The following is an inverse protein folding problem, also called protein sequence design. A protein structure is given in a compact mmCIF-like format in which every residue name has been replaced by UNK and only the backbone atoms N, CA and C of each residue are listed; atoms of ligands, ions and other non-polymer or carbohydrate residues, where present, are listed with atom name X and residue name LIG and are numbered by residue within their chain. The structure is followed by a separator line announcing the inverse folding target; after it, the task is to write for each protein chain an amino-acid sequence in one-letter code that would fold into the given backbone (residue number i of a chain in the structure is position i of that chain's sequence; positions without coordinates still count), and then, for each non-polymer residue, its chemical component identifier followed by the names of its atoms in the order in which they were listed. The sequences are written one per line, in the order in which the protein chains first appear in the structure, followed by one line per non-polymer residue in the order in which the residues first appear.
data_IF_972929999051
#
_entry.id   IF_972929999051
#
_cell.length_a   1.000
_cell.length_b   1.000
_cell.length_c   1.000
_cell.angle_alpha   90.00
_cell.angle_beta   90.00
_cell.angle_gamma   90.00
#
_symmetry.space_group_name_H-M   'P 1'
#
loop_
_entity.id
_entity.type
_entity.pdbx_description
1 polymer ?
#
# COMPACT_ATOMS: atom_id res chain seq x y z
N UNK A 1 2.10 -1.89 10.47
CA UNK A 1 0.71 -2.61 10.10
C UNK A 1 0.73 -3.84 10.32
N UNK A 2 1.35 -4.84 10.26
CA UNK A 2 1.31 -6.41 10.54
C UNK A 2 2.28 -6.68 11.53
N UNK A 3 3.33 -5.90 12.36
CA UNK A 3 4.33 -6.11 13.28
C UNK A 3 3.84 -6.58 14.27
N UNK A 4 2.44 -6.82 14.83
CA UNK A 4 1.87 -7.06 16.25
C UNK A 4 1.09 -8.67 15.94
N UNK A 5 0.97 -9.28 14.64
CA UNK A 5 0.68 -10.46 14.40
C UNK A 5 1.79 -11.34 13.26
N UNK A 6 3.05 -10.47 13.20
CA UNK A 6 3.96 -10.97 12.65
C UNK A 6 4.69 -12.38 13.25
N UNK A 7 4.86 -12.56 14.28
CA UNK A 7 5.22 -13.93 15.39
C UNK A 7 3.88 -14.93 15.53
N UNK A 8 2.79 -14.76 14.72
CA UNK A 8 1.68 -15.17 14.68
C UNK A 8 1.01 -15.93 13.46
N UNK A 9 1.97 -15.45 12.30
CA UNK A 9 1.54 -15.57 11.13
C UNK A 9 2.75 -16.14 10.34
N UNK A 10 2.24 -17.68 9.85
CA UNK A 10 3.52 -18.52 9.14
C UNK A 10 3.69 -17.86 7.64
N UNK A 11 4.99 -17.75 7.31
CA UNK A 11 5.20 -16.89 5.77
C UNK A 11 5.25 -18.19 5.04
N UNK A 12 4.52 -18.29 3.50
CA UNK A 12 4.66 -19.43 2.70
C UNK A 12 5.72 -20.09 2.76
N UNK A 13 5.25 -20.92 2.17
CA UNK A 13 7.02 -21.84 2.15
C UNK A 13 7.21 -21.99 0.68
N UNK A 14 8.10 -22.06 0.28
CA UNK A 14 9.27 -22.46 -1.11
C UNK A 14 8.81 -23.33 -2.10
N UNK A 15 8.35 -24.73 -1.12
CA UNK A 15 7.53 -25.35 -1.56
C UNK A 15 5.83 -24.73 -2.46
N UNK A 16 5.35 -23.90 -1.80
CA UNK A 16 4.27 -23.52 -1.55
C UNK A 16 4.49 -22.59 -3.08
N UNK A 17 5.54 -21.96 -3.16
CA UNK A 17 5.84 -20.89 -4.12
C UNK A 17 6.04 -21.74 -5.06
N UNK A 18 6.56 -22.83 -5.20
CA UNK A 18 6.87 -23.55 -6.34
C UNK A 18 5.63 -24.22 -6.76
N UNK A 19 4.65 -24.68 -6.18
CA UNK A 19 3.37 -25.11 -6.72
C UNK A 19 2.35 -24.01 -6.99
N UNK A 20 2.64 -22.81 -6.87
CA UNK A 20 1.96 -21.56 -7.57
C UNK A 20 2.43 -21.51 -8.52
N UNK A 21 3.65 -21.40 -9.14
CA UNK A 21 4.54 -21.21 -9.92
C UNK A 21 3.97 -22.16 -11.28
N UNK A 22 4.16 -23.39 -10.65
CA UNK A 22 4.25 -24.58 -11.69
C UNK A 22 2.96 -24.31 -12.43
N UNK A 23 1.65 -24.50 -11.25
CA UNK A 23 -0.26 -24.50 -11.60
C UNK A 23 -0.22 -22.77 -12.59
N UNK A 24 0.44 -21.89 -12.29
CA UNK A 24 0.59 -20.91 -13.23
C UNK A 24 1.29 -21.13 -14.77
N UNK A 25 2.04 -21.77 -14.57
CA UNK A 25 2.86 -22.14 -15.91
C UNK A 25 2.14 -23.28 -16.52
N UNK A 26 1.12 -23.92 -15.98
CA UNK A 26 0.50 -25.09 -16.72
C UNK A 26 -1.12 -24.16 -17.35
N UNK A 27 -1.52 -23.68 -16.33
CA UNK A 27 -2.98 -22.72 -16.94
C UNK A 27 -3.17 -21.53 -17.13
N UNK A 28 -1.71 -20.25 -16.64
CA UNK A 28 -2.31 -19.00 -17.83
C UNK A 28 -3.03 -18.37 -16.46
N UNK A 29 -3.48 -18.78 -15.51
CA UNK A 29 -4.60 -18.06 -14.75
C UNK A 29 -4.41 -16.55 -14.24
N UNK A 30 -3.12 -16.34 -13.79
CA UNK A 30 -2.62 -14.62 -13.28
C UNK A 30 -1.57 -14.32 -14.30
N UNK A 31 -1.79 -13.20 -14.39
CA UNK A 31 -0.96 -12.17 -15.48
C UNK A 31 0.00 -11.67 -14.68
N UNK A 32 -0.29 -11.31 -13.28
CA UNK A 32 1.44 -10.39 -12.54
C UNK A 32 1.10 -11.33 -11.01
N UNK A 33 1.97 -11.52 -10.13
CA UNK A 33 2.77 -11.82 -9.20
C UNK A 33 3.52 -10.73 -7.77
N UNK A 34 2.82 -10.80 -7.03
CA UNK A 34 3.69 -10.23 -6.17
C UNK A 34 4.23 -10.72 -5.13
N UNK A 35 5.31 -10.16 -5.09
CA UNK A 35 6.43 -10.88 -3.89
C UNK A 35 6.76 -10.21 -2.69
N UNK A 36 6.08 -10.46 -1.63
CA UNK A 36 5.93 -9.71 -0.42
C UNK A 36 5.95 -10.51 0.71
N UNK A 37 6.19 -9.60 1.84
CA UNK A 37 6.80 -10.13 3.48
C UNK A 37 7.11 -9.19 4.22
N UNK A 38 8.04 -9.49 5.26
CA UNK A 38 8.64 -8.47 6.00
C UNK A 38 9.55 -7.71 5.67
N UNK A 39 10.35 -8.25 4.67
CA UNK A 39 11.27 -7.52 3.83
C UNK A 39 11.59 -8.83 2.76
N UNK A 40 11.11 -8.58 1.86
CA UNK A 40 11.10 -9.85 0.55
C UNK A 40 12.98 -9.66 0.16
N UNK A 41 13.57 -8.16 0.05
CA UNK A 41 15.08 -8.24 -0.88
C UNK A 41 15.77 -8.82 0.43
N UNK A 42 15.66 -9.08 1.58
CA UNK A 42 16.50 -9.92 2.42
C UNK A 42 16.68 -11.54 2.22
N UNK A 43 15.32 -11.57 0.95
CA UNK A 43 16.02 -12.97 0.64
C UNK A 43 16.84 -13.24 -0.64
N UNK A 44 17.66 -14.25 -0.37
CA UNK A 44 19.00 -14.22 -1.11
C UNK A 44 18.61 -15.06 -2.43
N UNK A 45 17.58 -15.71 -2.72
CA UNK A 45 17.14 -17.09 -3.71
C UNK A 45 15.61 -15.50 -4.41
N UNK A 46 15.65 -14.71 -4.18
CA UNK A 46 14.39 -13.30 -4.79
C UNK A 46 14.95 -13.61 -6.42
N UNK A 47 16.02 -12.82 -6.73
CA UNK A 47 16.24 -13.45 -8.29
C UNK A 47 16.00 -14.71 -9.10
N UNK A 48 16.24 -15.71 -8.24
CA UNK A 48 15.38 -16.73 -8.70
C UNK A 48 14.71 -17.26 -8.85
N UNK A 49 13.60 -16.68 -7.57
CA UNK A 49 12.34 -17.25 -7.84
C UNK A 49 11.47 -16.04 -9.02
N UNK A 50 12.04 -14.95 -9.18
CA UNK A 50 11.73 -13.99 -10.24
C UNK A 50 11.80 -14.73 -11.46
N UNK A 51 13.15 -15.07 -11.74
CA UNK A 51 13.29 -15.99 -13.22
C UNK A 51 11.93 -17.02 -13.02
N UNK A 52 11.74 -17.63 -12.40
CA UNK A 52 11.24 -18.83 -11.97
C UNK A 52 9.76 -18.27 -12.26
N UNK A 53 8.88 -17.27 -11.82
CA UNK A 53 7.62 -16.71 -11.88
C UNK A 53 7.51 -15.99 -13.47
N UNK A 54 8.55 -15.60 -14.54
CA UNK A 54 8.64 -15.20 -15.86
C UNK A 54 8.44 -16.40 -16.52
N UNK A 55 9.75 -17.55 -16.07
CA UNK A 55 9.01 -19.11 -16.66
C UNK A 55 8.09 -19.29 -16.98
N UNK A 56 7.42 -18.96 -15.99
CA UNK A 56 6.01 -19.36 -15.62
C UNK A 56 4.45 -18.50 -15.99
N UNK A 57 4.97 -17.78 -16.72
CA UNK A 57 3.60 -16.77 -17.31
C UNK A 57 3.67 -15.55 -16.92
N UNK A 58 4.29 -15.19 -15.57
CA UNK A 58 3.61 -13.75 -15.04
C UNK A 58 4.60 -12.80 -15.98
N UNK A 59 3.94 -12.34 -16.41
CA UNK A 59 4.09 -10.83 -17.64
C UNK A 59 4.77 -9.53 -16.57
N UNK A 60 4.16 -9.61 -15.70
CA UNK A 60 4.06 -8.63 -14.24
C UNK A 60 4.68 -9.59 -13.05
N UNK A 61 6.00 -9.06 -12.59
CA UNK A 61 6.78 -9.30 -11.29
C UNK A 61 6.82 -8.09 -10.33
N UNK A 62 5.85 -7.91 -9.12
CA UNK A 62 5.82 -7.02 -8.21
C UNK A 62 6.62 -7.28 -7.19
N UNK A 63 7.84 -6.78 -6.80
CA UNK A 63 8.20 -6.84 -5.08
C UNK A 63 7.57 -5.79 -4.07
N UNK A 64 7.28 -6.14 -3.57
CA UNK A 64 6.87 -4.78 -1.83
C UNK A 64 8.43 -4.69 -1.24
N UNK A 65 8.67 -3.99 -1.02
CA UNK A 65 9.84 -3.54 0.20
C UNK A 65 9.80 -1.96 0.74
N UNK A 66 10.53 -2.17 1.67
CA UNK A 66 11.21 -0.73 2.34
C UNK A 66 12.19 -0.02 1.31
N UNK A 67 12.58 -0.73 0.47
CA UNK A 67 13.37 0.41 -0.47
C UNK A 67 15.14 -0.16 0.10
N UNK A 68 15.58 0.04 0.88
CA UNK A 68 16.97 0.33 1.83
C UNK A 68 17.68 -0.45 0.73
N UNK A 69 17.72 -2.01 0.47
CA UNK A 69 18.91 -2.51 -0.55
C UNK A 69 18.87 -2.30 -1.81
N UNK A 70 18.09 -1.41 -2.64
CA UNK A 70 17.45 -0.92 -3.70
C UNK A 70 18.32 0.46 -3.97
N UNK A 71 19.26 0.94 -2.83
CA UNK A 71 20.11 2.25 -2.96
C UNK A 71 21.92 1.24 -3.38
N UNK A 72 21.79 -0.30 -3.87
CA UNK A 72 22.81 -0.83 -4.74
C UNK A 72 22.26 -0.64 -5.88
N UNK A 73 23.17 -0.23 -6.72
CA UNK A 73 23.16 -0.32 -8.24
C UNK A 73 23.37 -1.99 -8.71
N UNK A 74 23.98 -2.52 -8.65
CA UNK A 74 24.19 -3.83 -8.85
C UNK A 74 23.06 -4.53 -8.08
N UNK A 75 22.38 -4.62 -7.11
CA UNK A 75 21.24 -5.02 -6.59
C UNK A 75 19.90 -4.97 -7.60
N UNK A 76 19.95 -3.73 -8.46
CA UNK A 76 18.52 -2.86 -8.47
C UNK A 76 19.01 -3.71 -9.72
N UNK A 77 20.14 -3.90 -10.64
CA UNK A 77 20.36 -4.52 -11.70
C UNK A 77 19.89 -6.21 -12.18
N UNK A 78 20.73 -6.43 -10.50
CA UNK A 78 20.49 -7.90 -10.74
C UNK A 78 18.74 -8.60 -10.53
N UNK A 79 18.25 -7.62 -10.18
CA UNK A 79 16.53 -7.47 -9.47
C UNK A 79 15.91 -7.57 -11.25
N UNK A 80 16.17 -6.30 -11.92
CA UNK A 80 15.64 -6.03 -13.18
C UNK A 80 15.33 -6.81 -14.11
N UNK A 81 17.32 -7.77 -14.54
CA UNK A 81 17.88 -8.57 -15.28
C UNK A 81 16.68 -9.90 -14.80
N UNK A 82 16.82 -10.30 -13.95
CA UNK A 82 16.01 -11.32 -13.39
C UNK A 82 14.29 -11.24 -13.47
N UNK A 83 13.72 -10.20 -14.06
CA UNK A 83 12.71 -9.67 -14.34
C UNK A 83 11.61 -9.27 -13.37
N UNK A 84 12.12 -8.30 -12.41
CA UNK A 84 10.92 -7.20 -11.40
C UNK A 84 10.95 -6.44 -12.64
N UNK A 85 9.60 -6.02 -12.81
CA UNK A 85 9.28 -4.70 -13.55
C UNK A 85 8.08 -3.93 -12.79
N UNK A 86 8.08 -4.20 -11.41
CA UNK A 86 7.34 -3.23 -10.98
C UNK A 86 7.97 -3.34 -9.23
N UNK A 87 8.36 -2.12 -9.16
CA UNK A 87 8.80 -1.57 -7.28
C UNK A 87 7.94 -1.39 -7.05
N UNK A 88 7.24 -1.81 -5.65
CA UNK A 88 6.18 -1.06 -4.19
C UNK A 88 7.50 -0.59 -3.46
N UNK A 89 7.21 0.52 -2.78
CA UNK A 89 8.47 0.77 -2.33
C UNK A 89 7.54 1.66 -0.77
N UNK A 90 8.07 1.26 -0.08
CA UNK A 90 7.30 2.32 0.90
C UNK A 90 8.65 3.78 1.54
N UNK A 91 7.49 4.57 1.28
CA UNK A 91 8.37 6.02 2.16
C UNK A 91 7.32 6.16 3.13
N UNK A 92 7.98 6.50 4.42
CA UNK A 92 7.07 6.90 5.93
C UNK A 92 7.25 7.73 5.94
N UNK A 93 8.00 8.97 5.21
CA UNK A 93 7.80 10.59 5.54
C UNK A 93 8.77 11.56 3.93
N UNK A 94 7.98 12.93 4.17
CA UNK A 94 9.44 13.58 3.30
C UNK A 94 10.65 13.74 3.59
N UNK A 95 10.91 13.64 4.95
CA UNK A 95 12.60 13.52 5.22
C UNK A 95 12.84 12.64 5.88
N UNK A 96 14.56 12.60 6.19
CA UNK A 96 15.23 11.35 7.40
C UNK A 96 14.56 11.69 8.72
N UNK A 97 14.27 12.80 9.40
CA UNK A 97 13.57 12.60 10.42
C UNK A 97 12.39 12.05 10.67
N UNK A 98 11.26 12.16 10.00
CA UNK A 98 10.23 11.87 9.87
C UNK A 98 10.35 9.99 9.91
N UNK A 99 10.75 9.52 8.47
CA UNK A 99 10.84 8.65 7.67
C UNK A 99 11.60 7.73 8.65
N UNK A 100 12.44 8.11 9.44
CA UNK A 100 13.59 6.98 9.99
C UNK A 100 13.34 6.92 11.72
N UNK A 101 12.52 8.13 12.14
CA UNK A 101 11.82 7.99 13.50
C UNK A 101 10.36 6.78 13.26
N UNK A 102 9.84 6.83 11.57
CA UNK A 102 8.94 5.65 11.99
C UNK A 102 9.98 4.68 11.68
N UNK A 103 10.32 4.41 10.73
CA UNK A 103 10.99 2.92 10.47
C UNK A 103 12.31 2.15 11.53
N UNK A 104 12.56 3.41 12.60
CA UNK A 104 13.58 3.55 13.41
C UNK A 104 14.85 2.91 13.18
N UNK A 105 15.43 3.18 11.53
CA UNK A 105 16.06 2.46 11.40
C UNK A 105 17.11 4.24 10.81
N UNK A 106 17.79 4.28 11.61
CA UNK A 106 19.11 5.76 11.11
C UNK A 106 19.60 5.39 9.53
N UNK A 107 19.21 6.78 8.74
CA UNK A 107 19.60 6.88 7.55
C UNK A 107 18.89 5.51 6.19
N UNK A 108 17.85 4.93 7.12
CA UNK A 108 17.05 3.98 5.75
C UNK A 108 16.24 5.42 4.74
N UNK A 109 16.21 6.69 5.15
CA UNK A 109 15.06 7.43 4.04
C UNK A 109 16.08 7.75 2.80
N UNK A 110 17.81 7.98 3.25
CA UNK A 110 18.57 8.35 2.33
C UNK A 110 18.63 7.06 1.58
N UNK A 111 18.92 6.04 1.73
CA UNK A 111 18.73 4.79 1.22
C UNK A 111 17.55 4.75 0.34
N UNK A 112 16.50 4.31 1.07
CA UNK A 112 15.15 4.19 0.05
C UNK A 112 14.78 5.00 -1.00
N UNK A 113 15.51 6.38 -0.75
CA UNK A 113 15.43 7.66 -1.73
C UNK A 113 16.33 7.34 -2.86
N UNK A 114 18.06 7.08 -2.75
CA UNK A 114 18.83 6.60 -3.73
C UNK A 114 17.95 4.97 -4.47
N UNK A 115 17.69 4.42 -3.80
CA UNK A 115 16.87 2.78 -4.64
C UNK A 115 16.12 3.51 -5.92
N UNK A 116 15.52 4.47 -5.04
CA UNK A 116 14.27 5.15 -6.27
C UNK A 116 15.21 5.95 -7.35
N UNK A 117 15.95 6.46 -7.08
CA UNK A 117 16.60 7.52 -7.71
C UNK A 117 17.55 6.65 -9.35
N UNK A 118 18.15 5.55 -8.40
CA UNK A 118 18.68 4.23 -9.10
C UNK A 118 17.62 3.71 -10.17
N UNK A 119 16.21 3.34 -9.55
CA UNK A 119 15.27 2.69 -10.58
C UNK A 119 14.52 3.56 -11.52
N UNK A 120 14.88 4.85 -11.44
CA UNK A 120 14.88 6.29 -11.96
C UNK A 120 15.20 6.45 -13.51
N UNK A 121 16.42 5.41 -13.03
CA UNK A 121 17.53 5.35 -14.66
C UNK A 121 16.86 4.20 -15.79
N UNK A 122 15.97 3.62 -15.22
CA UNK A 122 15.73 2.47 -15.49
C UNK A 122 14.58 2.51 -16.63
N UNK A 123 14.50 1.91 -17.92
CA UNK A 123 13.18 2.63 -18.58
C UNK A 123 12.55 1.41 -18.75
N UNK A 124 12.70 0.25 -18.12
CA UNK A 124 11.84 -1.24 -18.30
C UNK A 124 11.09 -1.35 -17.26
N UNK A 125 10.94 -0.52 -15.92
CA UNK A 125 10.92 -0.48 -14.53
C UNK A 125 9.53 0.11 -13.99
N UNK A 126 8.38 -0.20 -13.63
CA UNK A 126 7.74 0.88 -13.10
C UNK A 126 7.83 1.20 -11.46
N UNK A 127 7.63 2.07 -10.80
CA UNK A 127 7.84 2.60 -10.05
C UNK A 127 6.92 2.68 -8.79
N UNK A 128 5.87 2.03 -7.79
CA UNK A 128 5.02 2.78 -6.98
C UNK A 128 5.13 3.16 -6.02
N UNK A 129 5.08 4.21 -4.93
CA UNK A 129 5.37 4.75 -3.61
C UNK A 129 4.58 3.90 -2.67
N UNK A 130 4.26 3.63 -1.44
CA UNK A 130 3.18 3.34 -0.65
C UNK A 130 3.66 4.18 1.11
N UNK A 131 2.46 5.16 1.17
CA UNK A 131 3.13 5.60 2.56
C UNK A 131 1.73 4.91 3.12
N UNK A 132 2.44 4.91 4.67
CA UNK A 132 1.39 4.06 5.70
C UNK A 132 1.22 5.60 6.18
N UNK A 133 -0.09 6.11 6.12
CA UNK A 133 -0.54 7.74 6.62
C UNK A 133 -1.07 7.58 8.31
N UNK A 134 0.27 8.36 8.78
CA UNK A 134 0.00 8.21 10.53
C UNK A 134 -0.28 9.49 11.34
N UNK A 135 -0.43 9.39 12.63
CA UNK A 135 -0.55 10.29 13.14
C UNK A 135 1.02 11.06 12.88
N UNK A 136 2.03 10.83 12.96
CA UNK A 136 3.75 10.94 12.68
C UNK A 136 4.01 11.71 11.31
N UNK A 137 3.45 10.88 10.27
CA UNK A 137 3.45 10.98 8.89
C UNK A 137 2.29 12.29 8.16
N UNK A 138 1.13 12.10 8.52
CA UNK A 138 0.09 13.33 7.67
C UNK A 138 0.21 14.35 7.46
N UNK A 139 0.85 14.83 8.35
CA UNK A 139 1.19 15.91 8.28
C UNK A 139 2.34 16.94 6.69
N UNK A 140 2.53 15.76 6.56
CA UNK A 140 4.27 15.80 5.21
C UNK A 140 3.63 15.24 3.56
N UNK A 141 2.47 15.17 3.69
CA UNK A 141 1.60 14.03 2.53
C UNK A 141 2.01 15.15 1.45
N UNK A 142 1.32 16.66 1.23
CA UNK A 142 2.02 17.52 0.38
C UNK A 142 3.81 17.25 -0.05
N UNK A 143 4.16 17.35 1.26
CA UNK A 143 6.09 17.73 0.78
C UNK A 143 6.29 16.37 0.71
N UNK A 144 5.79 15.56 0.93
CA UNK A 144 6.10 14.10 0.03
C UNK A 144 6.20 14.07 -1.21
N UNK A 145 4.95 14.31 -1.81
CA UNK A 145 4.79 14.71 -3.17
C UNK A 145 5.71 15.24 -3.84
N UNK A 146 6.13 16.99 -3.69
CA UNK A 146 7.34 17.55 -3.74
C UNK A 146 8.65 17.07 -4.00
N UNK A 147 8.86 16.37 -2.76
CA UNK A 147 10.32 15.41 -2.60
C UNK A 147 10.58 14.37 -3.53
N UNK A 148 9.15 13.66 -4.16
CA UNK A 148 9.40 12.67 -4.64
C UNK A 148 9.01 13.25 -6.49
N UNK A 149 8.96 14.39 -6.64
CA UNK A 149 8.58 14.88 -7.89
C UNK A 149 9.48 14.94 -9.24
N UNK A 150 10.78 15.18 -8.65
CA UNK A 150 12.02 14.71 -10.00
C UNK A 150 12.18 13.49 -10.48
N UNK A 151 11.07 12.32 -9.70
CA UNK A 151 11.36 10.80 -10.24
C UNK A 151 10.45 10.78 -11.26
N UNK A 152 10.73 10.57 -12.95
CA UNK A 152 10.20 10.89 -13.94
C UNK A 152 9.59 9.53 -13.95
N UNK A 153 9.82 8.03 -13.54
CA UNK A 153 9.83 6.81 -13.54
C UNK A 153 8.51 6.51 -12.62
N UNK A 154 8.05 7.25 -11.43
CA UNK A 154 7.48 7.42 -10.01
C UNK A 154 6.02 7.27 -10.80
N UNK A 155 5.07 6.08 -11.24
CA UNK A 155 3.81 6.14 -11.91
C UNK A 155 2.73 6.71 -10.75
N UNK A 156 3.17 6.21 -9.71
CA UNK A 156 1.97 6.19 -8.59
C UNK A 156 2.54 6.18 -6.95
N UNK A 157 1.24 6.88 -6.27
CA UNK A 157 1.90 7.46 -4.69
C UNK A 157 0.26 6.18 -4.45
N UNK A 158 0.71 5.73 -3.63
CA UNK A 158 -0.27 5.42 -2.74
C UNK A 158 -0.55 6.11 -1.25
N UNK A 159 -1.69 6.27 -0.54
CA UNK A 159 -2.14 6.66 0.55
C UNK A 159 -2.63 5.91 1.61
N UNK A 160 -1.96 4.72 2.45
CA UNK A 160 -2.81 4.22 3.20
C UNK A 160 -2.99 4.26 4.77
N UNK A 161 -3.90 4.80 4.79
CA UNK A 161 -4.22 5.44 6.35
C UNK A 161 -4.34 3.82 6.85
N UNK A 162 -3.46 4.70 8.54
CA UNK A 162 -3.13 3.08 9.54
C UNK A 162 -4.33 2.64 9.98
N UNK A 163 -3.94 1.03 10.25
CA UNK A 163 -5.36 0.67 11.61
C UNK A 163 -4.42 -0.16 12.18
N UNK A 164 -4.58 -0.46 13.22
CA UNK A 164 -4.21 -1.50 14.26
C UNK A 164 -4.55 -2.63 13.76
N UNK A 165 -3.73 -3.91 14.32
CA UNK A 165 -4.42 -5.47 13.91
C UNK A 165 -5.10 -5.48 14.93
N UNK A 166 -5.53 -4.89 16.17
CA UNK A 166 -6.19 -4.71 16.98
C UNK A 166 -7.62 -3.57 16.96
N UNK A 167 -8.13 -3.60 18.81
CA UNK A 167 -9.63 -3.32 18.68
C UNK A 167 -8.60 -1.53 19.43
N UNK A 168 -7.10 -1.50 19.44
CA UNK A 168 -6.74 -0.16 20.10
C UNK A 168 -5.60 0.17 19.27
N UNK A 169 -5.38 1.72 19.50
CA UNK A 169 -4.28 2.08 18.95
C UNK A 169 -2.95 2.64 20.18
N UNK A 170 -2.82 1.26 20.79
CA UNK A 170 -1.82 1.25 21.51
C UNK A 170 -0.52 2.32 21.38
N UNK A 171 -0.07 2.01 20.13
CA UNK A 171 1.08 3.06 19.53
C UNK A 171 0.59 4.40 19.24
N UNK A 172 -0.98 5.07 19.27
CA UNK A 172 -1.10 6.18 19.08
C UNK A 172 -0.39 6.57 17.61
N UNK A 173 -0.68 5.70 16.38
CA UNK A 173 -0.33 5.79 15.38
C UNK A 173 -1.70 6.27 13.70
N UNK A 174 -2.87 6.19 14.71
CA UNK A 174 -4.20 6.34 14.11
C UNK A 174 -4.09 7.73 13.78
N UNK A 175 -4.36 8.71 12.99
CA UNK A 175 -4.50 9.78 12.15
C UNK A 175 -6.38 10.35 12.26
N UNK A 176 -6.56 11.45 12.80
CA UNK A 176 -7.78 11.91 12.31
C UNK A 176 -7.99 11.86 11.38
N UNK A 177 -8.64 11.19 10.65
CA UNK A 177 -9.15 11.14 9.08
C UNK A 177 -9.69 12.59 8.52
N UNK A 178 -10.30 13.60 9.68
CA UNK A 178 -10.87 15.28 9.18
C UNK A 178 -9.31 16.19 9.20
N UNK A 179 -8.47 15.60 10.35
CA UNK A 179 -7.04 16.92 10.40
C UNK A 179 -6.11 16.65 8.89
N UNK A 180 -6.01 15.08 8.43
CA UNK A 180 -5.88 14.69 7.07
C UNK A 180 -5.85 14.90 6.11
N UNK A 181 -7.42 15.26 6.51
CA UNK A 181 -8.41 15.43 5.04
C UNK A 181 -7.60 16.29 4.37
N UNK A 182 -7.60 17.74 4.54
CA UNK A 182 -7.23 18.92 3.65
C UNK A 182 -6.00 18.73 3.29
N UNK A 183 -5.15 17.85 3.91
CA UNK A 183 -3.72 17.53 3.78
C UNK A 183 -3.36 16.25 2.48
N UNK A 184 -4.46 15.39 2.72
CA UNK A 184 -4.70 14.79 1.57
C UNK A 184 -4.78 15.05 0.22
N UNK A 185 -6.09 15.76 0.43
CA UNK A 185 -6.39 16.53 -1.07
C UNK A 185 -5.15 17.31 -1.96
N UNK A 186 -4.68 18.26 -0.89
CA UNK A 186 -3.27 18.94 -1.32
C UNK A 186 -2.26 17.80 -1.95
N UNK A 187 -1.84 16.31 -1.77
CA UNK A 187 -1.03 15.64 -2.13
C UNK A 187 -1.72 14.71 -3.35
N UNK A 188 -2.69 14.64 -3.21
CA UNK A 188 -3.64 14.15 -4.50
C UNK A 188 -3.41 14.85 -5.80
N UNK A 189 -3.84 16.76 -5.45
CA UNK A 189 -3.62 18.04 -6.54
C UNK A 189 -2.83 17.53 -6.71
N UNK A 190 -1.22 17.74 -6.41
CA UNK A 190 -0.30 17.93 -6.38
C UNK A 190 0.29 16.78 -7.31
N UNK A 191 0.05 15.29 -6.76
CA UNK A 191 0.75 14.43 -7.68
C UNK A 191 0.00 13.97 -9.10
N UNK A 192 -1.17 14.77 -8.74
CA UNK A 192 -2.01 14.09 -10.36
C UNK A 192 -1.22 15.84 -11.31
N UNK A 193 -1.31 16.91 -10.66
CA UNK A 193 -0.57 17.96 -11.28
C UNK A 193 0.96 17.28 -12.04
N UNK A 194 1.44 16.50 -12.00
CA UNK A 194 2.64 16.31 -12.41
C UNK A 194 2.65 14.74 -12.79
N UNK A 195 1.34 14.40 -13.35
CA UNK A 195 0.76 12.90 -14.25
C UNK A 195 1.10 11.57 -13.48
N UNK A 196 0.80 11.61 -11.56
CA UNK A 196 0.96 9.95 -11.03
C UNK A 196 -0.43 10.13 -10.70
N UNK A 197 -0.44 9.00 -10.73
CA UNK A 197 -1.61 7.84 -10.31
C UNK A 197 -1.68 8.36 -8.68
N UNK A 198 -2.62 8.20 -8.42
CA UNK A 198 -2.72 8.20 -6.63
C UNK A 198 -4.00 7.49 -6.54
N UNK A 199 -3.57 6.28 -5.29
CA UNK A 199 -4.71 5.63 -4.88
C UNK A 199 -4.67 6.08 -2.96
N UNK A 200 -6.01 6.16 -2.30
CA UNK A 200 -5.97 6.13 -1.23
C UNK A 200 -6.80 4.65 -0.31
N UNK A 201 -6.07 4.40 0.73
CA UNK A 201 -6.64 3.12 1.21
C UNK A 201 -7.04 3.67 2.81
N UNK A 202 -8.52 2.58 3.44
CA UNK A 202 -8.82 2.55 4.56
C UNK A 202 -8.92 3.90 5.10
N UNK A 203 -9.77 4.95 3.96
CA UNK A 203 -10.29 6.41 3.96
C UNK A 203 -11.80 6.15 4.14
N UNK A 204 -12.82 6.83 4.77
CA UNK A 204 -14.26 7.10 4.38
C UNK A 204 -14.27 7.95 2.96
N UNK A 205 -15.27 7.18 2.00
CA UNK A 205 -15.28 7.65 0.56
C UNK A 205 -16.21 8.44 0.31
N UNK A 206 -17.12 9.06 1.81
CA UNK A 206 -17.64 10.45 1.72
C UNK A 206 -17.24 11.47 1.77
N UNK A 207 -15.88 11.09 2.59
CA UNK A 207 -15.06 12.54 3.16
C UNK A 207 -14.44 13.30 1.79
N UNK A 208 -13.59 12.01 0.98
CA UNK A 208 -12.85 12.54 -0.26
C UNK A 208 -13.77 13.37 -1.44
N UNK A 209 -15.14 13.12 -1.46
CA UNK A 209 -15.89 14.34 -2.22
C UNK A 209 -15.57 14.05 -3.42
N UNK A 210 -14.91 15.03 -4.27
CA UNK A 210 -14.76 15.14 -5.81
C UNK A 210 -13.41 14.19 -5.71
N UNK A 211 -12.75 13.67 -5.15
CA UNK A 211 -11.71 12.63 -5.03
C UNK A 211 -11.98 11.75 -4.69
N UNK A 212 -13.09 10.90 -4.97
CA UNK A 212 -13.70 9.76 -4.81
C UNK A 212 -12.99 9.07 -5.46
N UNK A 213 -12.62 8.96 -6.38
CA UNK A 213 -11.77 8.21 -7.79
C UNK A 213 -10.57 7.82 -7.16
N UNK A 214 -9.90 8.62 -6.59
CA UNK A 214 -8.73 8.03 -5.31
C UNK A 214 -8.59 6.70 -4.83
N UNK A 215 -9.92 6.69 -3.86
CA UNK A 215 -9.91 5.72 -3.40
C UNK A 215 -10.15 4.05 -3.92
N UNK A 216 -9.08 3.18 -3.49
CA UNK A 216 -9.27 1.70 -4.18
C UNK A 216 -8.75 0.57 -3.08
N UNK A 217 -10.04 0.17 -2.52
CA UNK A 217 -10.05 -0.66 -1.53
C UNK A 217 -9.90 -2.05 -1.64
N UNK A 218 -9.71 -2.50 -3.37
CA UNK A 218 -10.02 -4.11 -3.63
C UNK A 218 -8.27 -4.53 -3.71
N UNK A 219 -8.44 -5.38 -3.43
CA UNK A 219 -7.13 -6.40 -3.09
C UNK A 219 -6.79 -7.67 -4.12
N UNK A 220 -6.05 -7.54 -4.38
CA UNK A 220 -5.31 -8.89 -5.22
C UNK A 220 -5.98 -10.42 -4.64
N UNK A 221 -5.92 -11.30 -5.45
CA UNK A 221 -5.62 -12.66 -4.78
C UNK A 221 -5.04 -13.13 -3.96
N UNK A 222 -4.83 -13.06 -2.46
CA UNK A 222 -3.90 -13.05 -1.57
C UNK A 222 -4.02 -14.43 -1.07
N UNK A 223 -2.19 -15.16 -0.88
CA UNK A 223 -1.71 -16.52 -0.38
C UNK A 223 -1.07 -16.04 0.74
N UNK A 224 -1.62 -15.95 1.54
CA UNK A 224 -1.06 -15.67 2.57
C UNK A 224 -1.84 -16.54 3.93
N UNK A 225 -1.81 -16.54 5.60
CA UNK A 225 -1.90 -17.32 6.20
C UNK A 225 -3.33 -17.08 6.45
N UNK A 226 -3.89 -18.25 6.51
CA UNK A 226 -5.24 -18.25 7.23
C UNK A 226 -5.92 -16.90 8.70
N UNK A 227 -5.09 -17.12 9.16
CA UNK A 227 -4.65 -16.75 10.57
C UNK A 227 -4.61 -14.99 10.17
N UNK A 228 -4.23 -14.44 9.56
CA UNK A 228 -4.34 -13.00 8.95
C UNK A 228 -6.15 -12.63 8.77
N UNK A 229 -6.60 -13.20 8.40
CA UNK A 229 -8.13 -12.79 8.33
C UNK A 229 -9.03 -12.63 9.66
N UNK A 230 -9.01 -13.47 10.08
CA UNK A 230 -9.20 -13.59 12.09
C UNK A 230 -8.23 -12.02 12.47
N UNK A 231 -7.16 -12.27 12.52
CA UNK A 231 -6.68 -11.08 12.82
C UNK A 231 -6.93 -9.40 12.17
N UNK A 232 -7.28 -9.68 10.77
CA UNK A 232 -7.74 -8.56 10.08
C UNK A 232 -9.46 -7.99 10.94
N UNK A 233 -10.23 -8.91 11.22
CA UNK A 233 -11.52 -8.98 11.46
C UNK A 233 -11.63 -8.48 13.02
N UNK A 234 -10.37 -8.62 13.53
CA UNK A 234 -10.55 -8.34 15.24
C UNK A 234 -10.25 -6.58 15.17
N UNK A 235 -9.96 -5.96 13.83
CA UNK A 235 -9.94 -4.34 13.64
C UNK A 235 -11.42 -3.89 13.69
N UNK A 236 -12.62 -4.84 13.07
CA UNK A 236 -13.35 -4.48 13.39
C UNK A 236 -14.02 -3.56 12.04
N UNK A 237 -13.43 -2.86 11.00
CA UNK A 237 -14.22 -2.24 10.10
C UNK A 237 -15.52 -2.39 9.47
N UNK A 238 -16.48 -1.20 8.49
CA UNK A 238 -17.11 -1.02 8.47
C UNK A 238 -18.00 -0.51 9.23
N UNK A 239 -17.78 0.11 10.16
CA UNK A 239 -18.27 0.43 11.26
C UNK A 239 -18.51 2.32 10.79
N UNK A 240 -19.76 2.69 10.57
CA UNK A 240 -20.55 3.64 10.03
C UNK A 240 -21.98 3.49 10.02
N UNK A 241 -22.18 5.40 10.88
CA UNK A 241 -23.94 5.33 11.07
C UNK A 241 -24.88 5.41 10.12
N UNK A 242 -24.14 5.52 8.55
CA UNK A 242 -24.58 5.41 7.86
C UNK A 242 -24.51 3.89 6.36
N UNK A 243 -23.88 3.12 7.35
CA UNK A 243 -23.72 1.74 6.52
C UNK A 243 -25.01 1.45 5.43
N UNK A 244 -26.05 1.17 6.34
CA UNK A 244 -27.31 0.51 5.76
C UNK A 244 -28.17 1.52 4.53
N UNK A 245 -27.94 2.27 4.38
CA UNK A 245 -28.15 3.54 3.33
C UNK A 245 -27.17 4.15 2.56
N UNK A 246 -26.04 3.54 2.41
CA UNK A 246 -24.51 4.38 1.68
C UNK A 246 -24.53 3.28 0.69
N UNK A 247 -24.63 3.86 -0.50
CA UNK A 247 -24.28 3.19 -2.14
C UNK A 247 -23.03 2.70 -2.63
N UNK A 248 -22.15 3.46 -1.21
CA UNK A 248 -20.37 3.04 -1.62
C UNK A 248 -20.40 1.13 -1.54
N UNK A 249 -19.46 0.91 -2.26
CA UNK A 249 -19.55 -0.74 -2.63
C UNK A 249 -17.86 -0.91 -2.24
N UNK A 250 -16.71 0.12 -1.99
CA UNK A 250 -15.25 0.41 -1.74
C UNK A 250 -14.85 0.83 -0.36
N UNK A 251 -16.13 1.68 -0.02
CA UNK A 251 -15.89 1.70 1.67
C UNK A 251 -15.89 1.14 2.56
N UNK A 252 -14.65 0.97 3.45
CA UNK A 252 -14.61 -0.12 4.72
C UNK A 252 -15.00 0.75 5.73
N UNK A 253 -15.47 2.13 5.88
CA UNK A 253 -16.39 2.35 7.13
C UNK A 253 -14.69 3.17 7.96
N UNK A 254 -15.38 3.16 8.78
CA UNK A 254 -14.24 3.14 10.18
C UNK A 254 -13.87 1.64 10.65
N UNK A 255 -12.48 1.84 11.25
CA UNK A 255 -12.09 0.46 12.42
C UNK A 255 -12.25 0.75 13.41
N UNK A 256 -12.95 -0.09 14.43
CA UNK A 256 -13.12 -0.06 15.76
C UNK A 256 -12.39 0.70 16.58
N UNK A 257 -10.43 1.14 16.65
CA UNK A 257 -9.42 1.47 16.87
C UNK A 257 -9.75 3.22 17.25
N UNK A 258 -10.64 3.43 15.52
CA UNK A 258 -10.54 4.76 15.27
C UNK A 258 -11.79 5.27 16.30
N UNK A 259 -12.90 4.60 15.90
CA UNK A 259 -13.74 5.03 16.91
C UNK A 259 -13.56 5.56 18.14
N UNK A 260 -13.10 4.38 18.73
CA UNK A 260 -12.77 4.97 20.21
C UNK A 260 -11.87 5.22 20.58
N UNK A 261 -10.91 5.91 19.47
CA UNK A 261 -10.30 7.41 19.71
C UNK A 261 -10.52 8.49 19.04
N UNK A 262 -11.73 8.57 18.13
CA UNK A 262 -12.13 10.02 17.43
C UNK A 262 -13.58 9.89 17.71
N UNK A 263 -14.48 8.57 17.94
CA UNK A 263 -15.61 8.93 17.52
C UNK A 263 -16.12 8.66 16.35
N UNK A 264 -17.14 8.66 16.04
CA UNK A 264 -18.20 8.43 15.20
C UNK A 264 -18.32 9.40 13.58
N UNK A 265 -18.00 10.71 14.47
CA UNK A 265 -18.20 11.57 12.94
C UNK A 265 -19.34 11.82 12.09
N UNK A 266 -20.73 11.38 13.22
CA UNK A 266 -21.79 11.01 12.49
C UNK A 266 -22.38 12.26 11.66
N UNK A 267 -22.17 13.55 12.20
CA UNK A 267 -22.21 15.25 11.98
C UNK A 267 -21.29 15.36 10.46
N UNK A 268 -20.58 14.37 10.37
CA UNK A 268 -19.76 14.90 8.54
C UNK A 268 -19.23 13.86 8.03
N UNK A 269 -19.71 12.61 8.24
CA UNK A 269 -19.78 11.26 7.30
C UNK A 269 -21.39 11.79 6.70
N UNK A 270 -21.89 11.58 5.33
CA UNK A 270 -22.68 11.41 4.54
C UNK A 270 -22.88 10.16 3.68
N UNK A 271 -23.93 9.52 3.38
CA UNK A 271 -24.04 8.59 2.59
C UNK A 271 -24.20 8.56 1.27
N UNK A 272 -23.56 8.03 0.41
CA UNK A 272 -23.34 7.92 -1.07
C UNK A 272 -24.86 7.15 -1.45
N UNK A 273 -25.02 8.10 -2.88
CA UNK A 273 -26.49 7.73 -3.11
C UNK A 273 -26.50 6.09 -3.61
N UNK A 274 -27.21 5.41 -3.15
CA UNK A 274 -27.57 4.00 -3.87
C UNK A 274 -27.15 4.18 -5.19
N UNK A 275 -26.72 2.91 -5.99
CA UNK A 275 -26.98 2.59 -7.32
C UNK A 275 -28.50 2.99 -7.44
N UNK A 276 -28.79 3.49 -8.47
CA UNK A 276 -30.11 3.67 -9.42
C UNK A 276 -30.22 1.91 -10.18
N UNK A 277 -31.10 1.25 -9.62
CA UNK A 277 -31.72 0.14 -9.91
C UNK A 277 -31.66 0.43 -11.91
N UNK A 278 -30.38 0.18 -12.54
CA UNK A 278 -30.97 0.08 -13.76
C UNK A 278 -32.15 -1.40 -13.75
N UNK A 279 -33.17 -0.62 -13.63
CA UNK A 279 -34.49 -1.18 -14.17
C UNK A 279 -34.87 -1.58 -15.77
N UNK A 280 -34.07 -2.88 -15.88
CA UNK A 280 -34.42 -3.31 -17.46
C UNK A 280 -35.62 -2.83 -18.54
N UNK A 281 -35.19 -1.79 -19.54
CA UNK A 281 -36.76 -1.81 -20.17
C UNK A 281 -36.41 -2.28 -21.35
#
# INVERSE_FOLDING_TARGET
MIEDTMDRLKPQTEEQLHALLAHNGMHRKWRGLILTGSEITLHRDLPEWVRMARLSGFDKVRIQTHGMRLGSESYCAELIDAGVNEFFISVAGADAATHDGITTVPGSFDKTLRGLEILDQSPNVVTITNTVVTERSYRQLPQLVERLRHLTRLAQMEFWFYFPMSEQDDKNLIASHLDALPLLRQAIDAAQAIGRGVEVKNFPECLLGSDRGALYNDQPELYIDDAFWTEFMRNGFYQCVHRAKCGSTQCLGLNTAYVKKFGWHAEVLAPLPLPVDQTVG
#
